data_IF_423419698585
#
_entry.id   IF_423419698585
#
_cell.length_a   1.000
_cell.length_b   1.000
_cell.length_c   1.000
_cell.angle_alpha   90.00
_cell.angle_beta   90.00
_cell.angle_gamma   90.00
#
_symmetry.space_group_name_H-M   'P 1'
#
loop_
_entity.id
_entity.type
_entity.pdbx_description
1 polymer ?
#
# COMPACT_ATOMS: atom_id res chain seq x y z
N UNK A 1 -8.44 24.13 7.60
CA UNK A 1 -9.24 23.55 8.12
C UNK A 1 -8.36 22.12 8.87
N UNK A 2 -8.64 21.94 9.48
CA UNK A 2 -7.72 20.81 10.36
C UNK A 2 -7.56 19.32 9.84
N UNK A 3 -6.30 19.40 9.22
CA UNK A 3 -6.04 17.96 8.71
C UNK A 3 -6.29 16.32 9.64
N UNK A 4 -6.93 15.64 8.21
CA UNK A 4 -6.66 14.62 9.44
C UNK A 4 -6.75 13.11 8.16
N UNK A 5 -5.25 12.29 8.94
CA UNK A 5 -4.83 11.17 8.33
C UNK A 5 -5.06 10.10 8.33
N UNK A 6 -5.22 8.91 7.69
CA UNK A 6 -5.83 7.33 7.52
C UNK A 6 -4.90 7.16 7.05
N UNK A 7 -4.81 6.04 7.14
CA UNK A 7 -3.91 4.90 6.44
C UNK A 7 -5.04 3.03 6.39
N UNK A 8 -4.96 2.35 5.35
CA UNK A 8 -5.35 1.12 5.13
C UNK A 8 -4.12 0.58 5.53
N UNK A 9 -3.77 -0.77 6.09
CA UNK A 9 -3.04 -2.07 5.95
C UNK A 9 -2.85 -2.21 4.05
N UNK A 10 -1.77 -1.60 3.70
CA UNK A 10 -1.16 -2.39 2.47
C UNK A 10 -1.02 -3.81 2.23
N UNK A 11 -1.69 -4.15 1.03
CA UNK A 11 -2.15 -5.79 0.64
C UNK A 11 -1.27 -6.45 0.11
N UNK A 12 -0.82 -7.31 0.35
CA UNK A 12 0.04 -8.22 -0.66
C UNK A 12 -0.72 -8.65 -1.99
N UNK A 13 0.40 -8.52 -2.78
CA UNK A 13 -0.20 -8.77 -4.32
C UNK A 13 0.02 -10.13 -4.95
N UNK A 14 -0.19 -11.60 -3.65
CA UNK A 14 0.08 -12.85 -4.29
C UNK A 14 -1.62 -13.56 -4.37
N UNK A 15 -2.29 -12.78 -4.45
CA UNK A 15 -3.99 -12.64 -5.09
C UNK A 15 -4.70 -11.75 -5.47
N UNK A 16 -5.59 -11.71 -6.13
CA UNK A 16 -6.72 -10.48 -6.70
C UNK A 16 -7.30 -10.15 -5.41
N UNK A 17 -7.66 -8.82 -5.27
CA UNK A 17 -8.50 -8.65 -4.20
C UNK A 17 -9.79 -9.57 -4.08
N UNK A 18 -10.21 -9.65 -2.90
CA UNK A 18 -10.87 -10.17 -1.76
C UNK A 18 -12.09 -9.25 -1.02
N UNK A 19 -13.63 -10.15 -0.78
CA UNK A 19 -13.77 -9.39 0.27
C UNK A 19 -13.74 -8.30 1.39
N UNK A 20 -12.48 -9.09 2.41
CA UNK A 20 -11.60 -8.31 3.07
C UNK A 20 -10.90 -7.28 2.82
N UNK A 21 -10.34 -7.25 1.72
CA UNK A 21 -9.87 -5.97 1.36
C UNK A 21 -11.24 -4.88 1.41
N UNK A 22 -12.05 -5.27 0.34
CA UNK A 22 -13.05 -4.03 0.21
C UNK A 22 -13.89 -3.81 1.34
N UNK A 23 -14.22 -4.78 2.72
CA UNK A 23 -14.50 -4.21 4.01
C UNK A 23 -13.44 -3.37 4.65
N UNK A 24 -12.45 -3.67 4.54
CA UNK A 24 -11.15 -2.56 5.67
C UNK A 24 -11.17 -1.45 4.85
N UNK A 25 -11.02 -1.41 3.26
CA UNK A 25 -10.71 -0.13 2.57
C UNK A 25 -12.03 0.72 2.39
N UNK A 26 -13.46 0.12 2.39
CA UNK A 26 -15.08 0.91 2.53
C UNK A 26 -14.80 1.26 3.78
N UNK A 27 -14.19 0.78 5.06
CA UNK A 27 -14.63 0.98 6.54
C UNK A 27 -13.77 2.65 6.32
N UNK A 28 -12.61 2.80 5.61
CA UNK A 28 -11.47 3.85 5.61
C UNK A 28 -12.36 5.03 5.03
N UNK A 29 -12.54 4.81 3.93
CA UNK A 29 -13.39 5.24 2.93
C UNK A 29 -15.07 6.36 3.60
N UNK A 30 -15.94 5.76 4.41
CA UNK A 30 -16.77 5.70 5.36
C UNK A 30 -16.37 7.00 6.33
N UNK A 31 -14.96 7.09 7.10
CA UNK A 31 -14.47 7.09 8.22
C UNK A 31 -14.30 8.84 7.33
N UNK A 32 -12.98 8.73 5.84
CA UNK A 32 -12.87 10.07 4.90
C UNK A 32 -14.30 10.84 4.76
N UNK A 33 -15.22 10.25 4.35
CA UNK A 33 -16.22 10.92 3.84
C UNK A 33 -17.20 11.67 5.11
N UNK A 34 -16.79 11.07 6.35
CA UNK A 34 -17.45 11.41 7.27
C UNK A 34 -16.63 12.75 7.63
N UNK A 35 -14.97 12.64 8.05
CA UNK A 35 -14.78 13.80 8.39
C UNK A 35 -14.38 15.14 7.37
N UNK A 36 -14.80 14.55 6.09
CA UNK A 36 -15.30 15.70 5.26
C UNK A 36 -16.35 16.61 5.46
N UNK A 37 -17.50 15.89 5.49
CA UNK A 37 -18.39 16.16 6.32
C UNK A 37 -18.64 17.16 7.55
N UNK A 38 -17.21 16.93 8.21
CA UNK A 38 -16.96 17.74 9.26
C UNK A 38 -15.86 18.76 9.11
N UNK A 39 -16.29 18.97 7.97
CA UNK A 39 -15.54 20.22 7.66
C UNK A 39 -13.88 20.30 7.97
N UNK A 40 -12.98 18.78 8.15
CA UNK A 40 -11.98 18.33 8.03
C UNK A 40 -11.22 18.39 6.67
N UNK A 41 -9.94 18.15 6.56
CA UNK A 41 -9.31 18.15 5.45
C UNK A 41 -8.54 16.65 5.24
N UNK A 42 -9.41 15.70 4.81
CA UNK A 42 -9.01 14.16 4.93
C UNK A 42 -8.21 13.53 3.81
N UNK A 43 -7.07 12.96 4.34
CA UNK A 43 -6.39 12.61 3.16
C UNK A 43 -6.16 10.60 3.49
N UNK A 44 -6.68 9.72 2.87
CA UNK A 44 -6.18 8.17 2.95
C UNK A 44 -5.39 7.88 2.01
N UNK A 45 -4.67 6.79 2.52
CA UNK A 45 -3.54 6.49 2.24
C UNK A 45 -3.52 4.82 2.24
N UNK A 46 -3.34 4.24 0.64
CA UNK A 46 -3.53 2.58 0.66
C UNK A 46 -2.55 2.49 -0.04
N UNK A 47 -2.67 0.98 -0.43
CA UNK A 47 -1.53 0.41 -1.57
C UNK A 47 -1.45 -0.56 -1.48
N UNK A 48 -0.29 -1.69 -1.99
CA UNK A 48 0.20 -2.72 -2.16
C UNK A 48 1.37 -2.99 -1.83
N UNK A 49 1.54 -4.19 -0.50
CA UNK A 49 3.08 -4.98 -0.87
C UNK A 49 3.69 -5.81 -1.85
N UNK A 50 4.24 -4.92 -2.02
CA UNK A 50 4.87 -5.92 -3.14
C UNK A 50 6.42 -6.88 -3.22
N UNK A 51 6.78 -7.11 -2.21
CA UNK A 51 7.78 -7.65 -1.90
C UNK A 51 7.69 -9.19 -0.77
N UNK A 52 8.68 -10.04 -1.44
CA UNK A 52 8.16 -11.15 -0.44
C UNK A 52 8.25 -12.25 -1.64
N UNK A 53 9.38 -13.78 -1.18
CA UNK A 53 9.40 -14.88 -1.43
C UNK A 53 8.27 -15.41 -2.14
N UNK A 54 6.79 -15.42 -1.41
CA UNK A 54 5.74 -15.89 -2.21
C UNK A 54 5.35 -15.09 -3.03
N UNK A 55 5.68 -13.47 -3.50
CA UNK A 55 4.95 -13.54 -4.43
C UNK A 55 5.94 -14.03 -5.35
N UNK A 56 7.10 -13.96 -5.98
CA UNK A 56 8.26 -14.96 -6.55
C UNK A 56 7.07 -16.08 -6.68
N UNK A 57 7.33 -16.70 -5.82
CA UNK A 57 6.69 -17.90 -5.81
C UNK A 57 5.11 -18.34 -6.80
N UNK A 58 4.48 -17.11 -6.73
CA UNK A 58 2.82 -17.00 -7.60
C UNK A 58 3.34 -17.03 -8.74
N UNK A 59 4.06 -15.90 -8.56
CA UNK A 59 4.18 -14.99 -10.38
C UNK A 59 5.13 -16.79 -11.03
N UNK A 60 6.18 -17.22 -11.11
CA UNK A 60 6.55 -18.32 -11.53
C UNK A 60 5.54 -19.10 -11.62
N UNK A 61 4.92 -19.53 -10.58
CA UNK A 61 3.46 -20.83 -11.01
C UNK A 61 2.49 -20.39 -12.21
N UNK A 62 2.55 -18.90 -11.78
CA UNK A 62 1.97 -18.06 -13.39
C UNK A 62 2.35 -18.63 -14.57
N UNK A 63 3.58 -18.26 -14.82
CA UNK A 63 5.14 -18.22 -15.93
C UNK A 63 4.90 -16.67 -16.06
N UNK A 64 4.85 -15.87 -15.03
CA UNK A 64 4.93 -14.41 -14.99
C UNK A 64 5.88 -14.08 -14.27
N UNK A 65 6.63 -12.84 -15.18
CA UNK A 65 7.71 -12.58 -14.43
C UNK A 65 7.29 -11.36 -13.02
N UNK A 66 7.99 -11.41 -11.81
CA UNK A 66 7.26 -10.76 -10.93
C UNK A 66 6.95 -9.81 -10.51
N UNK A 67 7.29 -8.46 -11.45
CA UNK A 67 7.91 -7.25 -11.26
C UNK A 67 6.12 -7.43 -12.53
N UNK A 68 5.86 -7.88 -13.52
CA UNK A 68 4.73 -8.16 -14.29
C UNK A 68 3.40 -8.16 -13.53
N UNK A 69 3.72 -9.57 -12.88
CA UNK A 69 2.59 -9.79 -12.25
C UNK A 69 2.24 -8.97 -11.00
N UNK A 70 3.22 -8.17 -10.12
CA UNK A 70 2.58 -7.50 -9.61
C UNK A 70 1.90 -5.93 -9.82
N UNK A 71 2.41 -5.66 -11.14
CA UNK A 71 1.87 -4.46 -11.84
C UNK A 71 0.57 -4.84 -11.91
N UNK A 72 0.05 -5.74 -12.94
CA UNK A 72 -0.81 -6.67 -12.93
C UNK A 72 -1.98 -6.70 -12.15
N UNK A 73 -1.86 -7.38 -11.05
CA UNK A 73 -2.46 -7.30 -9.12
C UNK A 73 -2.69 -6.19 -8.63
N UNK A 74 -1.66 -5.38 -8.52
CA UNK A 74 -1.70 -3.48 -8.30
C UNK A 74 -2.72 -2.97 -9.24
N UNK A 75 -3.15 -3.11 -10.43
CA UNK A 75 -3.88 -2.26 -11.28
C UNK A 75 -5.20 -3.16 -11.23
N UNK A 76 -5.38 -4.35 -10.46
CA UNK A 76 -6.70 -5.21 -10.33
C UNK A 76 -7.47 -4.42 -9.04
N UNK A 77 -6.89 -4.09 -7.61
CA UNK A 77 -6.85 -3.64 -6.52
C UNK A 77 -7.16 -1.86 -6.86
N UNK A 78 -6.37 -1.13 -7.77
CA UNK A 78 -6.71 0.40 -8.19
C UNK A 78 -8.03 0.24 -8.87
N UNK A 79 -8.32 -0.91 -9.84
CA UNK A 79 -9.60 -0.71 -10.62
C UNK A 79 -10.96 -0.77 -9.74
N UNK A 80 -10.62 -2.15 -8.62
CA UNK A 80 -11.59 -2.28 -7.39
C UNK A 80 -11.92 -0.85 -6.84
N UNK A 81 -11.05 -0.30 -6.31
CA UNK A 81 -10.98 0.98 -5.22
C UNK A 81 -11.82 1.72 -6.39
N UNK A 82 -11.61 2.27 -7.58
CA UNK A 82 -12.14 2.73 -8.62
C UNK A 82 -13.79 2.71 -9.02
N UNK A 83 -14.21 1.59 -8.88
CA UNK A 83 -15.21 0.70 -9.14
C UNK A 83 -16.06 0.86 -7.84
N UNK A 84 -15.80 0.93 -6.52
CA UNK A 84 -16.21 1.32 -5.38
C UNK A 84 -16.41 2.78 -4.92
N UNK A 85 -15.60 3.33 -5.88
CA UNK A 85 -15.94 4.84 -5.22
C UNK A 85 -14.98 5.39 -4.32
N UNK A 86 -14.00 4.50 -3.87
CA UNK A 86 -13.18 4.99 -2.98
C UNK A 86 -12.44 6.18 -3.49
N UNK A 87 -12.22 6.78 -2.19
CA UNK A 87 -11.33 8.75 -2.36
C UNK A 87 -10.13 8.45 -1.45
N UNK A 88 -9.18 7.82 -1.96
CA UNK A 88 -8.22 7.60 -1.58
C UNK A 88 -7.24 8.77 -2.06
N UNK A 89 -6.32 9.50 -1.31
CA UNK A 89 -5.17 10.50 -1.26
C UNK A 89 -4.25 10.03 -2.89
N UNK A 90 -3.87 9.09 -1.68
CA UNK A 90 -2.52 8.33 -2.70
C UNK A 90 -2.78 6.81 -2.63
N UNK A 91 -1.86 6.14 -3.93
CA UNK A 91 -2.18 4.77 -3.10
C UNK A 91 -0.78 4.47 -3.47
N UNK A 92 -0.13 3.88 -2.25
CA UNK A 92 1.25 3.77 -2.42
C UNK A 92 1.67 1.90 -2.61
N UNK A 93 3.13 1.75 -3.98
CA UNK A 93 3.36 0.88 -4.13
C UNK A 93 4.74 0.36 -3.55
N UNK A 94 4.89 -0.39 -2.49
CA UNK A 94 6.31 -0.58 -1.92
C UNK A 94 7.81 -0.93 -2.98
N UNK A 95 7.17 -1.01 -4.21
CA UNK A 95 7.76 -1.80 -5.64
C UNK A 95 8.19 -0.31 -6.14
N UNK A 96 7.96 0.51 -5.96
CA UNK A 96 7.82 2.14 -7.16
C UNK A 96 9.22 2.87 -6.52
N UNK A 97 10.14 3.46 -7.51
CA UNK A 97 10.54 4.14 -7.06
C UNK A 97 11.14 4.99 -6.23
N UNK A 98 9.45 5.85 -6.24
CA UNK A 98 9.43 6.66 -4.81
C UNK A 98 9.14 6.63 -3.38
N UNK A 99 8.75 4.77 -3.69
CA UNK A 99 9.02 4.51 -2.21
C UNK A 99 10.20 4.09 -1.53
N UNK A 100 10.78 3.56 -2.58
CA UNK A 100 12.34 2.69 -2.42
C UNK A 100 13.48 3.81 -2.14
N UNK A 101 12.97 5.50 -2.49
CA UNK A 101 14.17 6.35 -2.15
C UNK A 101 13.48 6.73 -0.65
N UNK A 102 12.39 6.91 -0.44
CA UNK A 102 11.83 7.32 0.85
C UNK A 102 12.50 6.42 1.82
N UNK A 103 12.19 4.70 2.15
CA UNK A 103 12.95 3.53 2.84
C UNK A 103 13.93 3.94 2.88
N UNK A 104 15.02 4.13 1.75
CA UNK A 104 16.95 4.05 2.07
C UNK A 104 16.86 5.48 2.43
N UNK A 105 16.21 6.95 3.06
CA UNK A 105 16.34 7.80 3.02
C UNK A 105 16.07 7.71 4.50
N UNK A 106 15.06 7.04 5.13
CA UNK A 106 15.08 6.74 6.58
C UNK A 106 16.18 5.69 7.10
N UNK A 107 16.29 5.01 6.35
CA UNK A 107 17.25 3.52 6.85
C UNK A 107 18.10 3.73 6.58
N UNK A 108 18.26 5.09 6.26
CA UNK A 108 20.25 5.86 6.40
C UNK A 108 20.21 6.69 7.43
N UNK A 109 19.33 7.36 7.79
CA UNK A 109 18.77 8.10 8.91
C UNK A 109 19.32 7.58 10.03
N UNK A 110 18.54 6.02 10.14
CA UNK A 110 18.60 5.50 11.49
C UNK A 110 19.82 4.84 11.84
N UNK A 111 20.74 4.66 10.65
CA UNK A 111 21.81 4.46 10.51
C UNK A 111 23.40 4.94 11.08
N UNK A 112 22.97 6.15 10.55
CA UNK A 112 23.50 7.29 10.99
C UNK A 112 23.82 7.47 12.27
N UNK A 113 22.38 7.06 13.07
CA UNK A 113 21.72 7.49 14.41
C UNK A 113 22.67 6.60 15.34
N UNK A 114 23.12 5.44 14.83
CA UNK A 114 23.43 4.20 15.32
C UNK A 114 22.63 3.10 15.68
N UNK A 115 21.44 3.02 15.35
CA UNK A 115 20.29 2.43 15.81
C UNK A 115 20.20 0.69 15.04
N UNK A 116 21.01 0.83 14.13
CA UNK A 116 21.31 -0.32 12.60
C UNK A 116 22.82 -0.66 13.32
N UNK A 117 22.44 -2.28 13.53
CA UNK A 117 23.57 -3.53 14.04
C UNK A 117 23.69 -4.71 13.31
N UNK A 118 24.48 -4.95 13.39
CA UNK A 118 25.35 -6.20 12.64
C UNK A 118 25.16 -7.63 13.83
N UNK A 119 23.91 -8.72 13.58
CA UNK A 119 23.62 -9.22 14.43
C UNK A 119 23.67 -10.29 13.61
N UNK A 120 23.74 -11.79 14.31
CA UNK A 120 23.42 -13.43 14.23
C UNK A 120 21.76 -13.51 14.28
N UNK A 121 21.13 -13.82 13.32
CA UNK A 121 19.35 -14.07 13.43
C UNK A 121 19.19 -15.42 13.75
#
# INVERSE_FOLDING_TARGET
>A
MQPFYLTTPIYYVNAKPHLGHAYTTLVADSMIRFQRMMGREPFLVTGTDEHGDKIVQVAEKAGEDPRAFCDRISAEFQALWKKMDIQYGAFVRTSSEHHKKAVQTVLQKVYDAGDIYFGEY
#
